data_IF_944563073817
#
_entry.id   IF_944563073817
#
_cell.length_a   1.000
_cell.length_b   1.000
_cell.length_c   1.000
_cell.angle_alpha   90.00
_cell.angle_beta   90.00
_cell.angle_gamma   90.00
#
_symmetry.space_group_name_H-M   'P 1'
#
loop_
_entity.id
_entity.type
_entity.pdbx_description
1 polymer ?
#
# COMPACT_ATOMS: atom_id res chain seq x y z
N UNK A 1 1.92 -12.00 -24.70
CA UNK A 1 0.47 -11.94 -23.57
C UNK A 1 0.42 -11.13 -21.82
N UNK A 2 0.45 -10.00 -21.90
CA UNK A 2 1.02 -9.40 -20.83
C UNK A 2 -0.54 -9.74 -19.91
N UNK A 3 0.27 -10.51 -18.77
CA UNK A 3 -1.12 -11.28 -17.85
C UNK A 3 -0.84 -9.74 -17.33
N UNK A 4 -2.63 -9.58 -17.34
CA UNK A 4 -3.28 -7.79 -16.76
C UNK A 4 -3.32 -8.52 -15.11
N UNK A 5 -2.40 -8.17 -14.36
CA UNK A 5 -2.17 -8.43 -13.58
C UNK A 5 -3.56 -8.25 -12.87
N UNK A 6 -4.20 -9.14 -12.23
CA UNK A 6 -5.70 -8.93 -11.32
C UNK A 6 -5.64 -8.43 -10.00
N UNK A 7 -5.34 -7.40 -10.13
CA UNK A 7 -5.07 -6.59 -8.39
C UNK A 7 -6.42 -6.89 -8.03
N UNK A 8 -6.55 -7.66 -6.92
CA UNK A 8 -7.62 -8.07 -5.89
C UNK A 8 -8.27 -6.60 -5.87
N UNK A 9 -9.06 -6.18 -6.12
CA UNK A 9 -9.99 -5.09 -5.24
C UNK A 9 -10.47 -5.61 -4.02
N UNK A 10 -10.00 -4.99 -2.56
CA UNK A 10 -10.52 -5.50 -1.13
C UNK A 10 -11.81 -4.66 -1.72
N UNK A 11 -13.11 -4.47 -0.79
CA UNK A 11 -14.09 -3.91 -0.13
C UNK A 11 -14.47 -4.16 1.51
N UNK A 12 -13.90 -2.81 2.22
CA UNK A 12 -14.36 -2.86 3.58
C UNK A 12 -13.39 -3.92 4.40
N UNK A 13 -12.99 -5.08 3.73
CA UNK A 13 -11.94 -6.17 4.05
C UNK A 13 -10.44 -5.16 4.00
N UNK A 14 -9.98 -5.47 5.16
CA UNK A 14 -8.57 -4.75 5.35
C UNK A 14 -7.83 -6.08 5.82
N UNK A 15 -6.94 -6.61 4.93
CA UNK A 15 -6.36 -8.00 5.05
C UNK A 15 -4.54 -7.74 6.26
N UNK A 16 -4.39 -8.10 7.15
CA UNK A 16 -3.29 -7.75 8.19
C UNK A 16 -2.18 -7.65 7.30
N UNK A 17 -1.71 -8.42 6.15
CA UNK A 17 -0.42 -8.60 5.34
C UNK A 17 -0.24 -7.07 4.62
N UNK A 18 -1.46 -6.25 4.33
CA UNK A 18 -1.14 -5.14 3.63
C UNK A 18 -1.76 -4.10 4.19
N UNK A 19 -1.13 -3.27 3.48
CA UNK A 19 -1.07 -1.97 4.18
C UNK A 19 -1.12 -0.43 3.23
N UNK A 20 -1.87 0.27 3.53
CA UNK A 20 -1.69 1.55 2.62
C UNK A 20 -0.43 2.34 2.43
N UNK A 21 -0.38 3.30 1.66
CA UNK A 21 1.09 4.15 1.78
C UNK A 21 0.95 4.67 2.71
N UNK A 22 -0.40 5.63 3.55
CA UNK A 22 -0.04 6.38 4.95
C UNK A 22 0.07 5.56 5.71
N UNK A 23 -0.26 4.14 6.05
CA UNK A 23 0.24 3.54 6.98
C UNK A 23 1.54 3.03 7.19
N UNK A 24 2.05 2.80 5.81
CA UNK A 24 3.60 2.17 6.07
C UNK A 24 4.27 3.69 5.90
N UNK A 25 4.16 4.67 5.41
CA UNK A 25 5.06 5.49 6.14
C UNK A 25 5.35 6.16 7.84
N UNK A 26 3.86 6.20 8.23
CA UNK A 26 3.41 6.12 9.63
C UNK A 26 4.17 5.12 10.41
N UNK A 27 4.79 3.73 9.99
CA UNK A 27 5.15 3.15 10.67
C UNK A 27 6.89 3.07 9.97
N UNK A 28 7.01 4.17 9.25
CA UNK A 28 8.49 4.42 8.78
C UNK A 28 8.86 3.59 7.46
N UNK A 29 7.86 3.18 7.37
CA UNK A 29 8.21 1.76 5.89
C UNK A 29 8.11 2.88 4.77
N UNK A 30 8.16 2.52 2.81
CA UNK A 30 7.61 2.92 1.91
C UNK A 30 7.55 1.57 1.15
N UNK A 31 6.70 1.67 0.23
CA UNK A 31 6.53 0.69 -0.74
C UNK A 31 7.72 0.81 -1.85
N UNK A 32 8.34 -0.53 -2.05
CA UNK A 32 9.68 -0.32 -2.95
C UNK A 32 9.27 0.17 -4.22
N UNK A 33 10.01 0.84 -4.97
CA UNK A 33 10.21 1.94 -6.41
C UNK A 33 9.22 0.84 -7.08
N UNK A 34 10.10 -0.01 -7.44
CA UNK A 34 9.41 -1.51 -8.44
C UNK A 34 8.37 -1.88 -7.74
N UNK A 35 7.47 -1.90 -6.47
CA UNK A 35 6.93 -2.49 -5.80
C UNK A 35 5.57 -2.02 -6.49
N UNK A 36 4.79 -2.86 -6.68
CA UNK A 36 2.89 -2.79 -7.65
C UNK A 36 2.12 -2.68 -6.73
N UNK A 37 1.11 -1.82 -6.54
CA UNK A 37 0.20 -2.10 -5.30
C UNK A 37 -0.11 -3.70 -5.77
N UNK A 38 -0.28 -4.43 -4.36
CA UNK A 38 -1.11 -5.82 -4.11
C UNK A 38 -2.61 -5.85 -4.32
N UNK A 39 -3.02 -4.74 -3.97
CA UNK A 39 -4.33 -4.85 -4.09
C UNK A 39 -5.13 -3.08 -4.36
N UNK A 40 -6.27 -3.09 -4.13
CA UNK A 40 -6.50 -1.95 -4.67
C UNK A 40 -8.02 -2.34 -3.26
N UNK A 41 -7.57 -0.93 -2.33
CA UNK A 41 -8.91 -0.87 -1.30
C UNK A 41 -9.93 0.13 -1.72
N UNK A 42 -11.25 -0.33 -2.03
CA UNK A 42 -12.17 0.66 -2.36
C UNK A 42 -13.21 0.46 -0.96
N UNK A 43 -12.98 1.78 -0.65
CA UNK A 43 -13.80 2.38 1.02
C UNK A 43 -14.63 3.17 0.09
N UNK A 44 -15.82 3.30 0.90
CA UNK A 44 -17.36 4.30 0.54
C UNK A 44 -17.90 4.68 1.72
N UNK A 45 -17.42 6.10 2.18
CA UNK A 45 -18.12 6.48 3.47
C UNK A 45 -19.71 6.91 2.36
N UNK A 46 -20.78 7.64 3.70
CA UNK A 46 -21.78 8.13 3.06
C UNK A 46 -21.77 9.38 2.09
N UNK A 47 -20.48 9.76 2.30
CA UNK A 47 -20.17 11.37 1.24
C UNK A 47 -19.35 11.45 0.03
N UNK A 48 -18.57 10.28 0.57
CA UNK A 48 -17.48 9.90 0.09
C UNK A 48 -16.84 8.72 -1.07
N UNK A 49 -16.73 8.09 -2.61
CA UNK A 49 -16.25 6.54 -2.62
C UNK A 49 -14.44 7.46 -2.64
N UNK A 50 -14.07 6.59 -2.36
CA UNK A 50 -12.33 6.28 -2.54
C UNK A 50 -11.35 5.07 -2.98
N UNK A 51 -10.66 5.21 -3.93
CA UNK A 51 -9.92 3.90 -4.22
C UNK A 51 -8.15 4.35 -3.75
N UNK A 52 -8.03 3.10 -2.56
CA UNK A 52 -6.29 3.60 -2.07
C UNK A 52 -5.47 1.92 -2.61
N UNK A 53 -4.14 2.54 -2.99
CA UNK A 53 -3.61 1.69 -3.17
C UNK A 53 -3.06 0.70 -2.14
N UNK A 54 -3.52 -0.63 -2.04
CA UNK A 54 -2.65 -1.59 -0.88
C UNK A 54 -0.91 -2.18 -0.98
N UNK A 55 -0.60 -2.24 -0.64
CA UNK A 55 1.11 -3.05 -0.60
C UNK A 55 0.95 -3.78 0.52
N UNK A 56 1.98 -4.80 0.13
CA UNK A 56 2.54 -6.12 0.94
C UNK A 56 3.49 -5.16 2.07
N UNK A 57 3.03 -5.69 3.30
CA UNK A 57 4.20 -4.94 4.55
C UNK A 57 5.49 -5.81 4.06
N UNK A 58 5.01 -7.34 3.73
CA UNK A 58 6.66 -7.92 3.92
C UNK A 58 7.60 -7.47 2.46
N UNK A 59 7.35 -6.63 1.61
CA UNK A 59 7.91 -6.29 0.29
C UNK A 59 8.03 -4.19 0.49
N UNK A 60 8.18 -3.93 1.61
CA UNK A 60 8.11 -2.61 1.82
C UNK A 60 9.59 -2.52 2.38
N UNK A 61 10.18 -1.44 2.12
CA UNK A 61 11.76 -1.35 2.61
C UNK A 61 11.04 -0.07 4.24
N UNK A 62 12.07 -0.23 4.79
CA UNK A 62 12.18 0.71 5.79
C UNK A 62 12.75 2.50 5.08
N UNK A 63 12.34 3.32 4.91
CA UNK A 63 12.55 4.42 4.97
C UNK A 63 13.54 4.83 5.96
N UNK A 64 14.82 3.98 5.35
CA UNK A 64 16.02 4.47 6.16
C UNK A 64 15.67 6.35 6.24
N UNK A 65 15.84 6.76 7.39
CA UNK A 65 15.71 8.52 7.55
C UNK A 65 17.14 8.83 6.81
N UNK A 66 17.58 9.35 5.99
CA UNK A 66 19.18 9.95 5.68
C UNK A 66 19.49 10.32 7.07
N UNK A 67 20.26 9.44 7.68
CA UNK A 67 20.50 9.86 8.86
C UNK A 67 21.90 10.81 8.09
N UNK A 68 21.86 11.88 8.47
CA UNK A 68 22.35 13.42 7.90
C UNK A 68 23.69 12.86 8.96
N UNK A 69 24.67 12.54 8.11
CA UNK A 69 25.74 12.51 9.04
C UNK A 69 26.72 13.62 9.13
N UNK A 70 26.92 13.46 10.74
CA UNK A 70 26.89 14.75 11.36
C UNK A 70 28.48 15.03 11.02
#
# INVERSE_FOLDING_TARGET
MGKKRDIPTYKDTHPAHLARSAELERAGLKPAPDQLPAALFKYRTKDTEGTCALFERALCIPVVPKQDAS
#
